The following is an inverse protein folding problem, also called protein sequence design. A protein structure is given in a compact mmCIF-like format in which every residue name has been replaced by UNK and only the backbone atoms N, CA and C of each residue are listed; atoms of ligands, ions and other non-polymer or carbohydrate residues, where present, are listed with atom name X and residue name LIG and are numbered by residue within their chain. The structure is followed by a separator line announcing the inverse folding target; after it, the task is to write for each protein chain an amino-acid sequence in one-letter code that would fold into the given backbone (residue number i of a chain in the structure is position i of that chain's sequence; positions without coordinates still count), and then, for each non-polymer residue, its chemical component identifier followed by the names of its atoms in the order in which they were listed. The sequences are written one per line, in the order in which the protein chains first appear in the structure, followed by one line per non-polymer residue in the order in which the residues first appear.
data_IF_847111315307
#
_entry.id   IF_847111315307
#
_cell.length_a   1.000
_cell.length_b   1.000
_cell.length_c   1.000
_cell.angle_alpha   90.00
_cell.angle_beta   90.00
_cell.angle_gamma   90.00
#
_symmetry.space_group_name_H-M   'P 1'
#
loop_
_entity.id
_entity.type
_entity.pdbx_description
1 polymer ?
#
# COMPACT_ATOMS: atom_id res chain seq x y z
N UNK A 1 13.35 11.80 9.32
CA UNK A 1 12.32 10.94 8.15
C UNK A 1 12.59 11.54 7.20
N UNK A 2 13.44 10.77 5.58
CA UNK A 2 13.70 11.19 4.59
C UNK A 2 12.23 11.37 3.38
N UNK A 3 11.96 10.43 3.22
CA UNK A 3 11.02 10.17 2.56
C UNK A 3 9.85 8.89 3.02
N UNK A 4 8.47 9.10 2.30
CA UNK A 4 7.42 8.16 2.39
C UNK A 4 6.99 7.66 1.03
N UNK A 5 7.03 6.50 1.26
CA UNK A 5 6.26 5.69 0.04
C UNK A 5 5.45 5.04 0.16
N UNK A 6 4.33 5.06 -0.41
CA UNK A 6 2.63 4.97 -0.39
C UNK A 6 2.32 3.64 -1.59
N UNK A 7 2.40 2.39 -1.44
CA UNK A 7 2.21 1.38 -2.61
C UNK A 7 0.78 1.50 -2.67
N UNK A 8 0.08 1.40 -3.79
CA UNK A 8 -1.04 1.19 -4.12
C UNK A 8 -1.18 -0.29 -5.54
N UNK A 9 -2.07 -0.56 -4.90
CA UNK A 9 -2.67 -2.02 -6.25
C UNK A 9 -3.52 -2.56 -5.85
N UNK A 10 -4.35 -3.19 -6.79
CA UNK A 10 -5.01 -4.85 -6.46
C UNK A 10 -4.74 -5.75 -5.64
N UNK A 11 -5.69 -6.52 -5.09
CA UNK A 11 -5.35 -7.28 -4.47
C UNK A 11 -4.57 -8.39 -5.19
N UNK A 12 -3.33 -9.02 -4.42
CA UNK A 12 -2.69 -10.51 -4.74
C UNK A 12 -1.70 -9.24 -5.62
N UNK A 13 -1.44 -8.53 -6.49
CA UNK A 13 -0.73 -7.72 -7.33
C UNK A 13 0.90 -7.48 -7.09
N UNK A 14 1.18 -7.80 -5.72
CA UNK A 14 2.98 -7.66 -4.92
C UNK A 14 3.07 -6.34 -4.56
N UNK A 15 2.28 -5.83 -4.00
CA UNK A 15 2.42 -4.67 -3.19
C UNK A 15 3.68 -5.12 -1.70
N UNK A 16 3.42 -6.08 -1.27
CA UNK A 16 4.06 -6.58 0.05
C UNK A 16 5.37 -7.17 -0.80
N UNK A 17 5.17 -7.30 -1.22
CA UNK A 17 6.83 -7.89 -1.94
C UNK A 17 7.60 -6.96 -2.62
N UNK A 18 6.94 -5.48 -3.27
CA UNK A 18 7.74 -4.60 -3.76
C UNK A 18 8.38 -3.72 -2.25
N UNK A 19 7.04 -3.75 -1.55
CA UNK A 19 7.79 -2.89 0.05
C UNK A 19 8.97 -3.74 0.67
N UNK A 20 9.23 -5.28 0.43
CA UNK A 20 9.82 -5.84 0.82
C UNK A 20 11.18 -5.91 0.15
N UNK A 21 11.29 -5.74 -1.39
CA UNK A 21 12.09 -5.49 -2.06
C UNK A 21 13.09 -3.79 -1.98
N UNK A 22 12.03 -3.17 -2.35
CA UNK A 22 12.28 -1.73 -1.27
C UNK A 22 13.18 -1.71 -0.17
N UNK A 23 12.56 -2.06 0.75
CA UNK A 23 13.26 -1.83 2.15
C UNK A 23 14.46 -2.74 2.75
N UNK A 24 14.84 -3.90 1.76
CA UNK A 24 15.96 -4.81 1.53
C UNK A 24 17.21 -3.99 0.66
N UNK A 25 16.77 -3.41 0.14
CA UNK A 25 17.83 -2.09 -1.17
C UNK A 25 18.11 -0.87 -0.10
N UNK A 26 17.11 -0.54 0.25
CA UNK A 26 17.51 1.16 1.12
C UNK A 26 18.29 0.86 2.32
N UNK A 27 17.92 -0.61 2.91
CA UNK A 27 18.99 -0.82 4.15
C UNK A 27 20.04 -0.77 3.85
N UNK A 28 20.32 -1.65 2.58
CA UNK A 28 21.77 -2.25 1.99
C UNK A 28 22.35 -0.76 1.81
N UNK A 29 22.09 0.19 1.39
CA UNK A 29 22.33 1.57 1.72
C UNK A 29 22.56 2.12 3.11
N UNK A 30 22.12 2.00 3.94
CA UNK A 30 22.74 2.56 5.30
C UNK A 30 21.47 2.65 5.55
N UNK A 31 20.23 2.76 5.31
CA UNK A 31 19.26 3.63 5.53
C UNK A 31 18.24 2.52 6.76
N UNK A 32 17.58 3.55 7.61
CA UNK A 32 16.64 2.99 8.11
C UNK A 32 15.12 2.56 7.96
N UNK A 33 14.40 1.71 7.58
CA UNK A 33 13.42 1.16 6.68
C UNK A 33 12.30 1.04 7.56
N UNK A 34 11.37 1.64 7.58
CA UNK A 34 9.96 1.14 8.13
C UNK A 34 8.82 0.34 7.52
N UNK A 35 8.43 -0.91 7.24
CA UNK A 35 7.04 -1.01 6.56
C UNK A 35 5.90 -0.91 7.70
N UNK A 36 4.80 -0.29 7.40
CA UNK A 36 3.42 0.21 7.79
C UNK A 36 2.25 -0.12 6.97
N UNK A 37 1.08 0.18 7.86
CA UNK A 37 -0.30 -0.22 7.26
C UNK A 37 -1.17 0.65 7.34
N UNK A 38 -2.29 1.52 6.64
CA UNK A 38 -3.26 2.25 6.70
C UNK A 38 -4.33 1.15 7.38
N UNK A 39 -4.68 0.04 7.19
CA UNK A 39 -5.17 -1.03 7.93
C UNK A 39 -4.91 -1.77 9.41
N UNK A 40 -3.50 -1.01 9.81
CA UNK A 40 -3.01 -1.46 10.96
C UNK A 40 -3.72 -1.52 12.60
N UNK A 41 -4.65 -0.59 12.99
CA UNK A 41 -5.57 -0.33 13.42
C UNK A 41 -6.75 -0.85 13.62
N UNK A 42 -7.03 -1.34 11.84
CA UNK A 42 -8.13 -1.46 11.69
C UNK A 42 -8.67 -3.66 12.41
N UNK A 43 -7.19 -3.81 11.44
CA UNK A 43 -7.08 -5.38 12.13
C UNK A 43 -7.03 -5.35 13.67
N UNK A 44 -6.08 -4.89 14.34
CA UNK A 44 -5.92 -4.66 15.41
C UNK A 44 -7.32 -4.70 16.22
N UNK A 45 -8.26 -3.81 15.77
CA UNK A 45 -9.68 -3.74 16.33
C UNK A 45 -10.50 -5.02 15.95
N UNK A 46 -10.10 -5.57 14.78
CA UNK A 46 -10.83 -6.68 13.97
C UNK A 46 -10.68 -8.06 15.04
N UNK A 47 -9.20 -7.92 15.42
CA UNK A 47 -8.99 -8.99 16.70
C UNK A 47 -9.40 -9.37 17.83
N UNK A 48 -9.72 -7.94 18.10
CA UNK A 48 -9.53 -7.70 19.86
C UNK A 48 -11.03 -7.85 20.00
N UNK A 49 -11.86 -6.94 19.01
CA UNK A 49 -13.23 -7.09 19.32
C UNK A 49 -14.47 -7.63 18.64
N UNK A 50 -13.80 -8.19 17.29
CA UNK A 50 -15.00 -8.67 16.47
C UNK A 50 -14.27 -10.46 16.44
N UNK A 51 -13.84 -10.93 16.98
CA UNK A 51 -13.36 -12.37 17.00
C UNK A 51 -12.24 -12.63 15.75
N UNK A 52 -11.95 -11.97 15.12
CA UNK A 52 -10.93 -12.27 13.41
C UNK A 52 -10.03 -13.25 13.98
N UNK A 53 -9.63 -13.94 13.45
CA UNK A 53 -8.11 -14.84 13.56
C UNK A 53 -7.38 -14.49 12.66
N UNK A 54 -7.33 -13.47 12.01
CA UNK A 54 -6.37 -13.14 11.33
C UNK A 54 -6.08 -13.36 9.79
N UNK A 55 -7.29 -14.34 9.39
CA UNK A 55 -6.87 -15.10 7.97
C UNK A 55 -7.82 -14.21 7.21
N UNK A 56 -7.14 -14.15 5.78
CA UNK A 56 -8.03 -13.31 4.75
C UNK A 56 -8.78 -14.28 4.09
N UNK A 57 -9.42 -15.19 4.36
CA UNK A 57 -10.04 -15.81 3.75
C UNK A 57 -11.74 -15.17 3.14
N UNK A 58 -12.43 -15.60 2.78
CA UNK A 58 -13.70 -14.65 1.92
C UNK A 58 -13.97 -13.95 3.03
N UNK A 59 -14.63 -14.61 4.26
CA UNK A 59 -15.53 -13.90 5.75
C UNK A 59 -14.29 -13.02 6.10
N UNK A 60 -13.44 -13.23 6.45
CA UNK A 60 -12.11 -12.33 6.96
C UNK A 60 -11.74 -11.39 6.14
N UNK A 61 -12.08 -11.28 4.75
CA UNK A 61 -11.93 -9.90 4.09
C UNK A 61 -13.61 -9.05 4.21
N UNK A 62 -14.55 -10.07 4.16
CA UNK A 62 -15.53 -9.16 3.99
C UNK A 62 -15.81 -8.71 5.26
N UNK A 63 -15.29 -8.91 6.69
CA UNK A 63 -15.17 -8.18 7.88
C UNK A 63 -14.36 -7.16 7.86
N UNK A 64 -13.43 -7.42 6.99
CA UNK A 64 -12.48 -5.67 7.25
C UNK A 64 -13.02 -4.59 5.85
N UNK A 65 -13.76 -5.18 5.19
CA UNK A 65 -14.06 -4.41 4.45
C UNK A 65 -15.84 -3.27 4.84
N UNK A 66 -16.43 -4.09 5.61
CA UNK A 66 -17.51 -3.96 6.57
C UNK A 66 -17.28 -2.70 7.55
N UNK A 67 -15.87 -3.28 8.53
CA UNK A 67 -15.73 -2.59 9.11
C UNK A 67 -15.09 -1.38 8.69
N UNK A 68 -13.83 -1.51 8.18
CA UNK A 68 -13.35 -0.35 7.60
C UNK A 68 -13.95 0.55 6.71
N UNK A 69 -14.92 0.32 5.90
CA UNK A 69 -15.85 1.17 4.90
C UNK A 69 -16.88 1.36 5.89
N UNK A 70 -18.05 0.62 5.74
CA UNK A 70 -19.33 1.01 6.27
C UNK A 70 -19.51 1.53 7.42
N UNK A 71 -18.63 0.68 8.43
CA UNK A 71 -18.78 1.15 9.57
C UNK A 71 -18.08 2.40 10.09
N UNK A 72 -16.72 2.42 9.84
CA UNK A 72 -15.95 3.36 10.58
C UNK A 72 -15.97 4.52 9.18
N UNK A 73 -15.75 4.21 8.12
CA UNK A 73 -15.95 5.32 7.26
C UNK A 73 -16.91 6.22 6.86
N UNK A 74 -18.05 5.96 6.79
CA UNK A 74 -19.51 5.72 6.63
C UNK A 74 -20.26 5.81 7.48
N UNK A 75 -20.74 5.11 8.60
CA UNK A 75 -21.32 5.30 9.46
C UNK A 75 -21.30 6.00 10.66
N UNK A 76 -19.82 6.29 11.33
CA UNK A 76 -19.16 6.42 11.81
C UNK A 76 -19.00 8.23 11.54
N UNK A 77 -19.10 8.23 10.41
CA UNK A 77 -18.47 9.95 9.67
C UNK A 77 -16.36 10.05 10.02
N UNK A 78 -16.26 9.13 9.66
CA UNK A 78 -14.79 9.06 9.93
C UNK A 78 -13.62 8.38 8.97
N UNK A 79 -13.51 8.84 7.97
CA UNK A 79 -12.78 8.80 6.71
C UNK A 79 -11.32 8.88 6.91
N UNK A 80 -10.94 9.46 7.75
CA UNK A 80 -9.73 9.94 7.57
C UNK A 80 -9.27 9.14 8.70
N UNK A 81 -9.42 8.23 9.62
CA UNK A 81 -9.83 7.74 10.87
C UNK A 81 -8.20 6.64 10.51
N UNK A 82 -7.91 5.60 9.65
CA UNK A 82 -7.27 5.06 9.06
C UNK A 82 -5.90 6.09 8.66
N UNK A 83 -6.01 6.84 7.88
CA UNK A 83 -4.41 7.04 7.75
C UNK A 83 -3.98 8.43 8.51
N UNK A 84 -4.87 9.09 9.34
CA UNK A 84 -4.99 10.22 10.18
C UNK A 84 -3.88 9.32 11.50
N UNK A 85 -4.14 8.66 11.77
CA UNK A 85 -3.55 7.26 13.25
C UNK A 85 -1.94 7.08 12.60
N UNK A 86 -2.14 6.21 11.41
CA UNK A 86 -0.53 6.41 10.73
C UNK A 86 -0.03 7.24 10.73
N UNK A 87 0.07 8.51 10.45
CA UNK A 87 0.36 9.34 10.08
C UNK A 87 0.85 10.13 11.45
N UNK A 88 0.08 10.39 12.66
CA UNK A 88 0.68 10.54 13.72
C UNK A 88 1.61 9.62 14.48
N UNK A 89 1.22 8.72 13.82
CA UNK A 89 2.42 7.28 14.47
C UNK A 89 3.62 7.80 13.64
N UNK A 90 3.60 8.11 12.35
CA UNK A 90 4.79 8.47 11.80
C UNK A 90 5.58 10.42 12.30
N UNK A 91 4.79 10.66 12.44
CA UNK A 91 5.33 11.41 13.01
C UNK A 91 5.79 12.20 14.15
N UNK A 92 5.15 11.57 15.18
CA UNK A 92 6.10 10.81 16.28
C UNK A 92 7.84 10.02 16.56
N UNK A 93 7.59 9.28 15.66
CA UNK A 93 8.81 8.14 15.21
C UNK A 93 9.51 8.43 14.10
N UNK A 94 9.53 9.84 13.26
CA UNK A 94 9.85 10.53 12.08
C UNK A 94 11.49 10.69 12.06
N UNK A 95 12.57 10.44 13.25
CA UNK A 95 13.60 10.72 13.98
C UNK A 95 14.18 9.19 13.82
N UNK A 96 13.60 8.32 13.82
CA UNK A 96 13.71 6.62 13.97
C UNK A 96 14.02 6.52 13.05
N UNK A 97 13.46 6.96 11.99
CA UNK A 97 13.72 6.00 10.29
C UNK A 97 14.02 7.05 9.47
N UNK A 98 14.82 6.73 8.12
CA UNK A 98 14.71 7.45 7.34
C UNK A 98 13.68 7.23 6.17
N UNK A 99 13.45 5.91 6.03
CA UNK A 99 12.26 5.72 5.17
C UNK A 99 10.90 4.85 5.78
N UNK A 100 10.15 5.71 5.09
CA UNK A 100 8.38 4.74 5.91
C UNK A 100 7.74 4.48 4.58
N UNK A 101 7.18 2.91 4.48
CA UNK A 101 6.59 2.36 3.03
C UNK A 101 5.35 2.14 3.76
N UNK A 102 4.24 2.16 3.13
CA UNK A 102 2.98 2.03 3.52
C UNK A 102 2.14 0.94 2.06
N UNK A 103 2.19 0.09 2.40
CA UNK A 103 1.82 -0.72 1.58
C UNK A 103 0.51 -1.55 0.82
N UNK A 104 -0.41 -0.70 1.61
CA UNK A 104 -2.06 -0.83 1.46
C UNK A 104 -3.19 -0.05 1.01
N UNK A 105 -2.12 1.42 0.40
CA UNK A 105 -2.85 2.72 0.18
C UNK A 105 -4.20 2.05 -0.84
N UNK A 106 -5.54 2.36 -0.32
CA UNK A 106 -6.52 2.20 -0.99
C UNK A 106 -7.97 3.39 -1.72
N UNK A 107 -7.35 4.56 -0.98
CA UNK A 107 -7.93 5.85 -1.31
C UNK A 107 -7.30 6.91 -1.38
N UNK A 108 -7.71 7.95 -2.19
CA UNK A 108 -7.64 8.94 -2.45
C UNK A 108 -7.21 10.10 -1.43
N UNK A 109 -7.61 10.10 -0.05
CA UNK A 109 -7.41 10.48 1.00
C UNK A 109 -6.17 9.70 2.07
N UNK A 110 -6.05 8.95 1.22
CA UNK A 110 -4.75 7.73 1.87
C UNK A 110 -3.46 8.72 0.88
N UNK A 111 -3.69 9.03 0.02
CA UNK A 111 -2.58 10.23 -0.61
C UNK A 111 -2.65 11.69 -0.14
N UNK A 112 -3.38 12.15 -0.48
CA UNK A 112 -3.27 13.67 0.01
C UNK A 112 -3.38 13.95 1.11
N UNK A 113 -3.83 13.13 2.69
CA UNK A 113 -3.73 13.85 3.92
C UNK A 113 -2.13 13.33 4.09
N UNK A 114 -1.31 12.53 4.03
CA UNK A 114 0.53 12.65 4.24
C UNK A 114 0.95 13.74 3.42
N UNK A 115 0.42 13.57 2.37
CA UNK A 115 0.87 15.16 1.41
C UNK A 115 0.80 16.52 1.75
N UNK A 116 -0.10 16.46 2.42
CA UNK A 116 -0.73 17.84 3.26
C UNK A 116 0.08 17.75 4.70
N UNK A 117 0.66 16.68 5.06
CA UNK A 117 1.21 16.96 6.30
C UNK A 117 2.31 16.81 6.34
N UNK A 118 3.22 16.26 5.69
CA UNK A 118 4.58 15.88 5.27
C UNK A 118 5.28 16.86 4.24
N UNK A 119 4.64 17.32 3.40
CA UNK A 119 4.82 17.78 2.20
C UNK A 119 5.35 16.90 0.86
N UNK A 120 4.63 17.46 -0.26
CA UNK A 120 4.93 16.87 -1.34
C UNK A 120 6.15 16.63 -1.65
N UNK A 121 7.47 16.93 -1.72
CA UNK A 121 8.22 16.56 -1.68
C UNK A 121 9.17 15.67 -0.46
N UNK A 122 8.42 14.87 -0.12
CA UNK A 122 8.50 13.88 0.69
C UNK A 122 7.52 12.26 0.70
N UNK A 123 6.50 12.33 -0.02
CA UNK A 123 5.50 11.64 -0.62
C UNK A 123 5.38 11.16 -1.78
N UNK A 124 5.91 9.53 -2.06
CA UNK A 124 5.68 9.31 -3.62
C UNK A 124 4.92 7.93 -3.45
N UNK A 125 4.31 8.25 -4.74
CA UNK A 125 2.94 6.79 -4.57
C UNK A 125 3.46 6.38 -5.81
N UNK A 126 3.14 4.83 -5.62
CA UNK A 126 3.88 3.83 -6.28
C UNK A 126 2.58 2.90 -6.95
N UNK A 127 2.42 2.44 -8.35
CA UNK A 127 1.02 1.49 -7.99
C UNK A 127 1.81 0.29 -9.12
N UNK A 128 1.57 -0.73 -8.44
CA UNK A 128 1.67 -1.82 -8.91
C UNK A 128 0.69 -2.51 -9.48
N UNK A 129 1.49 -3.12 -10.58
CA UNK A 129 0.03 -4.17 -11.16
C UNK A 129 0.87 -5.31 -11.39
N UNK A 130 0.36 -6.47 -11.33
CA UNK A 130 0.64 -8.13 -11.52
C UNK A 130 -0.03 -8.15 -13.29
N UNK A 131 0.92 -8.87 -13.89
CA UNK A 131 0.61 -9.77 -14.92
C UNK A 131 0.85 -10.94 -14.90
N UNK A 132 0.02 -11.92 -15.80
CA UNK A 132 0.82 -13.55 -16.12
C UNK A 132 1.31 -13.76 -17.72
N UNK A 133 2.67 -14.10 -17.96
CA UNK A 133 2.95 -14.14 -19.22
C UNK A 133 2.27 -15.58 -20.26
N UNK A 134 1.23 -15.25 -21.17
CA UNK A 134 0.66 -16.07 -21.76
C UNK A 134 0.81 -16.30 -23.19
N UNK A 135 1.82 -17.22 -23.63
CA UNK A 135 2.16 -17.16 -25.61
C UNK A 135 3.01 -15.71 -25.69
N UNK A 136 3.77 -15.90 -24.73
CA UNK A 136 4.52 -14.12 -24.89
C UNK A 136 3.89 -13.05 -24.80
N UNK A 137 2.44 -13.04 -24.41
CA UNK A 137 1.81 -11.60 -24.37
C UNK A 137 1.72 -11.63 -22.83
N UNK A 138 1.84 -10.05 -22.51
CA UNK A 138 1.50 -9.97 -20.73
C UNK A 138 -0.21 -9.65 -20.86
N UNK A 139 -0.99 -10.74 -19.78
CA UNK A 139 -2.69 -10.61 -19.57
C UNK A 139 -2.76 -10.28 -17.95
N UNK A 140 -3.33 -10.06 -17.77
CA UNK A 140 -3.95 -8.83 -16.40
C UNK A 140 -3.90 -10.43 -15.47
N UNK A 141 -3.41 -10.22 -14.33
CA UNK A 141 -3.32 -11.28 -13.20
C UNK A 141 -5.08 -11.30 -12.67
N UNK A 142 -5.75 -12.31 -12.76
CA UNK A 142 -6.87 -12.99 -12.16
C UNK A 142 -6.77 -13.09 -10.85
N UNK A 143 -7.00 -12.03 -9.65
CA UNK A 143 -7.19 -12.19 -8.09
C UNK A 143 -7.88 -13.18 -7.83
N UNK A 144 -8.20 -13.51 -6.31
CA UNK A 144 -8.77 -14.08 -5.74
C UNK A 144 -9.95 -14.02 -5.34
N UNK A 145 -10.42 -12.68 -6.00
CA UNK A 145 -11.84 -11.86 -4.93
C UNK A 145 -13.12 -12.09 -5.74
N UNK A 146 -13.65 -12.22 -4.73
CA UNK A 146 -15.63 -12.35 -5.69
C UNK A 146 -15.48 -11.40 -6.68
N UNK A 147 -16.58 -11.30 -7.53
CA UNK A 147 -17.10 -10.34 -8.32
C UNK A 147 -17.46 -8.66 -7.74
N UNK A 148 -18.36 -9.29 -6.36
CA UNK A 148 -18.37 -8.37 -5.16
C UNK A 148 -17.47 -7.48 -4.75
N UNK A 149 -15.98 -8.31 -3.72
CA UNK A 149 -15.37 -7.70 -3.77
C UNK A 149 -14.70 -7.43 -4.81
N UNK A 150 -14.32 -7.73 -6.22
CA UNK A 150 -13.74 -6.50 -7.10
C UNK A 150 -14.24 -4.74 -7.29
N UNK A 151 -15.40 -4.77 -6.81
CA UNK A 151 -16.26 -3.87 -7.22
C UNK A 151 -16.56 -2.93 -5.87
N UNK A 152 -15.94 -3.40 -4.62
CA UNK A 152 -15.80 -3.00 -3.62
C UNK A 152 -14.84 -1.19 -3.81
N UNK A 153 -15.47 0.11 -3.37
CA UNK A 153 -14.54 1.06 -3.10
C UNK A 153 -13.35 1.23 -2.67
N UNK A 154 -13.01 -0.18 -1.84
CA UNK A 154 -11.09 0.37 -1.81
C UNK A 154 -10.70 -0.60 -2.87
N UNK A 155 -11.15 -1.33 -4.04
CA UNK A 155 -10.65 -1.66 -5.02
C UNK A 155 -10.49 -0.72 -5.93
N UNK A 156 -11.20 0.20 -6.36
CA UNK A 156 -11.97 0.79 -7.58
C UNK A 156 -11.18 2.30 -7.56
N UNK A 157 -11.17 2.56 -6.05
CA UNK A 157 -11.01 4.28 -5.51
C UNK A 157 -9.81 4.78 -6.04
N UNK A 158 -8.42 4.35 -6.48
CA UNK A 158 -7.82 4.32 -7.27
C UNK A 158 -7.10 4.28 -8.70
N UNK A 159 -8.24 3.69 -9.50
CA UNK A 159 -8.43 3.53 -10.73
C UNK A 159 -8.04 4.42 -11.96
N UNK A 160 -8.54 5.27 -11.28
CA UNK A 160 -7.97 6.45 -12.51
C UNK A 160 -7.17 7.84 -11.81
N UNK A 161 -6.17 7.23 -10.82
CA UNK A 161 -5.56 8.14 -10.38
C UNK A 161 -3.84 7.88 -10.40
N UNK A 162 -3.49 8.83 -11.05
CA UNK A 162 -2.48 9.19 -11.65
C UNK A 162 -1.00 9.17 -10.58
N UNK A 163 -0.32 8.19 -10.46
CA UNK A 163 1.04 8.28 -9.74
C UNK A 163 2.00 8.15 -9.90
N UNK A 164 2.94 8.33 -9.24
CA UNK A 164 4.67 8.70 -9.33
C UNK A 164 5.43 8.09 -10.24
N UNK A 165 4.91 6.65 -9.73
CA UNK A 165 5.53 5.68 -10.59
C UNK A 165 4.80 4.03 -10.84
N UNK A 166 4.94 3.12 -11.93
CA UNK A 166 4.15 2.59 -12.01
C UNK A 166 5.20 1.65 -11.91
N UNK A 167 4.97 0.45 -11.34
CA UNK A 167 5.76 -1.28 -11.02
C UNK A 167 4.91 -2.62 -11.59
N UNK A 168 5.80 -2.89 -12.38
CA UNK A 168 5.07 -4.07 -13.04
C UNK A 168 5.78 -5.67 -12.25
N UNK A 169 5.23 -6.53 -11.52
CA UNK A 169 5.30 -7.50 -10.89
C UNK A 169 4.54 -8.63 -12.37
N UNK A 170 5.56 -9.30 -12.67
CA UNK A 170 5.42 -10.36 -13.65
C UNK A 170 5.25 -11.89 -13.05
N UNK A 171 4.37 -12.57 -12.82
CA UNK A 171 4.51 -14.17 -12.94
C UNK A 171 6.05 -14.82 -13.04
N UNK A 172 6.17 -15.42 -11.96
CA UNK A 172 6.99 -16.12 -12.41
C UNK A 172 8.48 -15.34 -12.93
N UNK A 173 8.36 -14.49 -12.96
CA UNK A 173 9.54 -13.30 -13.53
C UNK A 173 10.17 -11.92 -12.23
N UNK A 174 10.73 -12.44 -11.32
CA UNK A 174 10.79 -11.34 -10.37
C UNK A 174 11.84 -10.10 -10.68
N UNK A 175 12.55 -10.61 -11.79
CA UNK A 175 13.61 -9.40 -12.26
C UNK A 175 13.21 -8.20 -12.38
N UNK A 176 11.74 -8.19 -13.10
CA UNK A 176 10.96 -6.86 -13.97
C UNK A 176 11.10 -5.97 -12.37
N UNK A 177 10.15 -6.30 -11.36
CA UNK A 177 9.97 -6.02 -10.18
C UNK A 177 10.72 -5.36 -9.20
N UNK A 178 12.10 -5.84 -9.61
CA UNK A 178 13.36 -5.50 -8.55
C UNK A 178 13.95 -4.79 -9.57
N UNK A 179 13.88 -4.60 -11.30
CA UNK A 179 14.40 -3.80 -11.78
C UNK A 179 13.84 -2.08 -11.13
N UNK A 180 12.32 -1.93 -11.51
CA UNK A 180 11.72 -1.18 -11.89
C UNK A 180 12.16 -0.46 -9.60
N UNK A 181 12.46 -1.44 -8.51
CA UNK A 181 12.28 -0.80 -7.52
C UNK A 181 14.26 -0.29 -7.72
N UNK A 182 14.85 -0.83 -8.64
CA UNK A 182 16.25 0.07 -8.47
C UNK A 182 15.89 1.45 -9.35
N UNK A 183 15.00 1.74 -10.08
CA UNK A 183 14.07 2.83 -11.01
C UNK A 183 14.15 4.03 -9.88
N UNK A 184 13.20 3.41 -8.98
CA UNK A 184 12.30 4.07 -7.90
C UNK A 184 12.99 4.58 -7.11
N UNK A 185 14.38 3.86 -6.11
CA UNK A 185 15.58 4.17 -5.46
C UNK A 185 15.91 5.44 -6.16
N UNK A 186 16.09 5.00 -7.23
CA UNK A 186 17.90 5.88 -7.92
C UNK A 186 16.98 7.19 -8.13
N UNK A 187 15.83 7.49 -8.76
CA UNK A 187 15.03 8.44 -8.69
C UNK A 187 14.59 9.65 -7.18
N UNK A 188 14.54 8.47 -6.15
CA UNK A 188 14.27 9.44 -4.58
C UNK A 188 15.64 9.60 -4.61
N UNK A 189 16.81 9.20 -4.47
CA UNK A 189 18.04 9.62 -4.23
C UNK A 189 18.86 10.53 -5.16
N UNK A 190 18.43 10.81 -6.19
CA UNK A 190 18.51 11.70 -7.15
C UNK A 190 18.16 13.16 -7.39
N UNK A 191 17.58 13.31 -6.29
CA UNK A 191 16.49 14.83 -5.96
C UNK A 191 17.02 14.88 -4.71
N UNK A 192 18.42 14.65 -4.33
CA UNK A 192 18.96 14.85 -2.61
C UNK A 192 19.99 16.16 -3.04
#
# INVERSE_FOLDING_TARGET
MKKIILISGKAENGKTTLANILKEKLESYGNKVVITRYALYLKEIAKKYCAWDGNKDKDGRELLQKLGTDVIRQKLNKPLFHVGRICEDIEITQDYYDYVIIDDVRYENEVYYPIAMFGKDKVYTVRVTRYNELNGEKVCFTNSLTDEQKKHISETSLDTFSFDYYCTNLTDNFGIIDFDANNIISELDGEA
#
